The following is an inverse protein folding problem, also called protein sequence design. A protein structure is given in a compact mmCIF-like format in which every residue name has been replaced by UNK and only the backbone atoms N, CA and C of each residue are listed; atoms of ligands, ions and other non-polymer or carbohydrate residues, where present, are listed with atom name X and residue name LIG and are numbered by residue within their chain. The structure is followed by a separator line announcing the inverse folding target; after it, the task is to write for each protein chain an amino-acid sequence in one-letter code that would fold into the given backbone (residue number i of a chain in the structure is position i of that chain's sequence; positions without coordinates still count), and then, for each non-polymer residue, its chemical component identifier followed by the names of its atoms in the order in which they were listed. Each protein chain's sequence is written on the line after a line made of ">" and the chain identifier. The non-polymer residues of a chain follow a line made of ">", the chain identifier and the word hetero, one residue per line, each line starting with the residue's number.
data_IF_101382010020
#
_entry.id   IF_101382010020
#
_cell.length_a   1.000
_cell.length_b   1.000
_cell.length_c   1.000
_cell.angle_alpha   90.00
_cell.angle_beta   90.00
_cell.angle_gamma   90.00
#
_symmetry.space_group_name_H-M   'P 1'
#
loop_
_entity.id
_entity.type
_entity.pdbx_description
1 polymer ?
#
# COMPACT_ATOMS: atom_id res chain seq x y z
N UNK A 1 126.74 -63.33 2.83
CA UNK A 1 125.62 -64.26 2.98
C UNK A 1 124.82 -63.89 4.20
N UNK A 2 125.02 -63.37 4.97
CA UNK A 2 124.43 -62.55 6.46
C UNK A 2 122.99 -61.95 5.64
N UNK A 3 123.16 -61.21 5.32
CA UNK A 3 122.87 -60.20 4.75
C UNK A 3 121.24 -60.69 3.61
N UNK A 4 121.86 -61.86 3.15
CA UNK A 4 120.79 -62.85 1.91
C UNK A 4 119.99 -63.46 3.44
N UNK A 5 119.96 -63.87 4.62
CA UNK A 5 120.01 -65.03 5.57
C UNK A 5 118.38 -63.84 6.61
N UNK A 6 119.28 -62.33 6.71
CA UNK A 6 118.24 -61.96 7.31
C UNK A 6 117.09 -61.23 6.51
N UNK A 7 117.22 -60.83 5.54
CA UNK A 7 115.77 -61.31 4.43
C UNK A 7 115.01 -61.98 4.37
N UNK A 8 115.69 -63.54 4.39
CA UNK A 8 115.04 -64.59 4.57
C UNK A 8 113.75 -64.60 5.63
N UNK A 9 114.82 -64.23 6.84
CA UNK A 9 114.37 -64.54 8.50
C UNK A 9 113.23 -63.55 8.53
N UNK A 10 113.05 -62.40 7.21
CA UNK A 10 112.10 -61.53 7.45
C UNK A 10 111.22 -61.40 7.08
N UNK A 11 111.08 -62.26 5.91
CA UNK A 11 109.93 -62.49 4.91
C UNK A 11 109.33 -63.88 5.51
N UNK A 12 109.93 -64.97 6.25
CA UNK A 12 109.36 -66.18 7.26
C UNK A 12 108.74 -65.03 8.41
N UNK A 13 109.11 -64.10 8.71
CA UNK A 13 108.27 -63.54 9.65
C UNK A 13 106.68 -62.81 9.66
N UNK A 14 107.10 -62.10 8.12
CA UNK A 14 106.00 -61.78 7.37
C UNK A 14 105.05 -62.33 6.91
N UNK A 15 105.81 -63.42 6.91
CA UNK A 15 104.55 -64.44 5.91
C UNK A 15 103.47 -65.38 7.12
N UNK A 16 104.45 -65.64 8.42
CA UNK A 16 103.55 -65.58 9.70
C UNK A 16 102.61 -64.39 9.96
N UNK A 17 103.42 -63.53 9.91
CA UNK A 17 102.02 -62.69 10.90
C UNK A 17 101.08 -62.02 9.37
N UNK A 18 101.18 -62.53 8.19
CA UNK A 18 100.35 -62.49 6.98
C UNK A 18 99.11 -63.68 7.28
N UNK A 19 99.43 -65.03 7.63
CA UNK A 19 98.73 -66.16 7.54
C UNK A 19 98.19 -66.34 8.85
N UNK A 20 98.50 -65.66 10.40
CA UNK A 20 98.29 -65.39 11.27
C UNK A 20 97.05 -64.40 11.22
N UNK A 21 97.07 -63.41 10.57
CA UNK A 21 96.29 -62.09 10.29
C UNK A 21 95.31 -62.61 9.47
N UNK A 22 95.15 -63.45 8.27
CA UNK A 22 94.53 -64.54 7.67
C UNK A 22 93.57 -64.78 8.29
N UNK A 23 94.32 -65.90 9.48
CA UNK A 23 92.81 -66.76 10.05
C UNK A 23 92.51 -65.86 11.23
N UNK A 24 93.13 -64.74 11.68
CA UNK A 24 91.92 -63.93 12.68
C UNK A 24 91.09 -63.54 11.50
N UNK A 25 91.44 -62.92 10.32
CA UNK A 25 90.18 -62.34 9.91
C UNK A 25 89.08 -63.64 9.26
N UNK A 26 89.90 -64.63 9.02
CA UNK A 26 88.75 -65.88 8.84
C UNK A 26 87.65 -66.54 9.89
N UNK A 27 88.29 -66.06 10.80
CA UNK A 27 87.37 -66.39 12.51
C UNK A 27 86.62 -65.11 12.80
N UNK A 28 86.84 -64.07 12.28
CA UNK A 28 86.31 -63.16 12.26
C UNK A 28 85.15 -63.30 11.47
N UNK A 29 84.99 -63.28 10.15
CA UNK A 29 84.21 -63.06 9.59
C UNK A 29 83.12 -64.72 9.69
N UNK A 30 83.76 -65.66 9.93
CA UNK A 30 83.03 -66.41 10.51
C UNK A 30 82.11 -66.63 11.31
N UNK A 31 82.65 -65.91 12.47
CA UNK A 31 82.01 -65.47 13.50
C UNK A 31 80.65 -64.56 13.29
N UNK A 32 81.23 -63.46 11.92
CA UNK A 32 80.10 -62.56 11.99
C UNK A 32 79.13 -63.41 11.38
N UNK A 33 79.47 -64.41 10.02
CA UNK A 33 78.48 -64.73 8.90
C UNK A 33 77.55 -65.77 10.15
N UNK A 34 77.94 -66.27 10.85
CA UNK A 34 77.56 -67.08 12.29
C UNK A 34 76.68 -66.10 12.96
N UNK A 35 76.71 -64.54 13.39
CA UNK A 35 75.69 -64.09 13.99
C UNK A 35 75.26 -63.30 13.16
N UNK A 36 75.32 -63.31 11.91
CA UNK A 36 74.24 -63.15 10.73
C UNK A 36 73.26 -63.82 10.42
N UNK A 37 73.62 -65.42 10.46
CA UNK A 37 72.48 -66.49 10.59
C UNK A 37 71.63 -66.14 11.70
N UNK A 38 72.11 -66.34 12.59
CA UNK A 38 71.25 -66.38 14.35
C UNK A 38 70.65 -64.78 14.33
N UNK A 39 71.29 -63.68 14.29
CA UNK A 39 70.19 -62.30 13.58
C UNK A 39 68.46 -62.66 12.57
N UNK A 40 68.89 -63.55 11.42
CA UNK A 40 68.06 -63.61 10.56
C UNK A 40 67.35 -64.52 11.31
N UNK A 41 67.54 -65.80 12.04
CA UNK A 41 67.00 -67.36 12.20
C UNK A 41 66.49 -66.82 13.33
N UNK A 42 66.88 -65.95 14.63
CA UNK A 42 66.32 -65.66 15.64
C UNK A 42 65.22 -64.94 15.69
N UNK A 43 63.46 -65.41 16.46
CA UNK A 43 62.99 -64.82 16.42
C UNK A 43 62.70 -63.52 17.45
N UNK A 44 63.53 -63.95 18.39
CA UNK A 44 63.48 -62.44 19.82
C UNK A 44 64.40 -61.35 18.94
N UNK A 45 65.63 -61.45 18.05
CA UNK A 45 65.95 -60.49 17.57
C UNK A 45 65.35 -59.67 16.19
N UNK A 46 64.42 -60.66 15.72
CA UNK A 46 63.47 -60.05 14.49
C UNK A 46 62.72 -59.25 15.23
N UNK A 47 61.73 -59.68 16.35
CA UNK A 47 60.82 -58.83 17.15
C UNK A 47 61.61 -57.47 17.75
N UNK A 48 62.81 -57.73 18.30
CA UNK A 48 63.42 -56.26 18.77
C UNK A 48 63.22 -55.28 17.82
N UNK A 49 63.89 -56.19 16.36
CA UNK A 49 64.11 -55.23 15.01
C UNK A 49 63.07 -54.35 14.76
N UNK A 50 61.95 -55.48 14.83
CA UNK A 50 60.56 -54.92 14.76
C UNK A 50 60.15 -53.87 15.46
N UNK A 51 60.26 -53.99 16.66
CA UNK A 51 59.88 -53.28 17.93
C UNK A 51 61.06 -51.55 17.88
N UNK A 52 61.97 -51.62 17.51
CA UNK A 52 63.12 -50.62 16.97
C UNK A 52 62.78 -49.57 16.26
N UNK A 53 61.72 -50.51 14.64
CA UNK A 53 61.70 -49.84 13.44
C UNK A 53 60.02 -49.27 13.92
N UNK A 54 59.44 -49.69 15.09
CA UNK A 54 58.55 -48.72 15.18
C UNK A 54 58.18 -47.53 16.02
N UNK A 55 59.67 -47.62 16.89
CA UNK A 55 59.41 -46.65 17.59
C UNK A 55 60.57 -45.43 17.20
N UNK A 56 61.36 -45.83 15.80
CA UNK A 56 61.49 -44.60 14.96
C UNK A 56 60.47 -43.81 14.02
N UNK A 57 59.40 -44.84 13.73
CA UNK A 57 57.99 -44.51 13.10
C UNK A 57 57.30 -43.79 14.00
N UNK A 58 57.07 -44.32 15.74
CA UNK A 58 56.22 -43.31 16.57
C UNK A 58 56.99 -42.01 16.68
N UNK A 59 58.18 -41.67 17.07
CA UNK A 59 59.44 -40.96 16.86
C UNK A 59 59.39 -39.55 15.63
N UNK A 60 59.47 -39.90 14.51
CA UNK A 60 58.91 -39.30 13.21
C UNK A 60 57.21 -39.07 13.39
N UNK A 61 55.85 -39.76 13.76
CA UNK A 61 54.70 -39.50 13.63
C UNK A 61 54.69 -38.20 14.84
N UNK A 62 55.27 -38.20 16.14
CA UNK A 62 55.42 -37.48 17.05
C UNK A 62 55.86 -36.04 16.60
N UNK A 63 56.97 -36.08 15.72
CA UNK A 63 57.73 -34.75 15.34
C UNK A 63 56.34 -34.37 14.38
N UNK A 64 55.91 -35.03 12.88
CA UNK A 64 54.68 -34.16 12.54
C UNK A 64 53.32 -33.99 13.39
N UNK A 65 52.98 -34.38 14.36
CA UNK A 65 51.98 -33.27 15.04
C UNK A 65 52.31 -32.70 15.92
N UNK A 66 53.67 -32.31 16.24
CA UNK A 66 54.27 -31.22 16.54
C UNK A 66 54.43 -30.05 15.66
N UNK A 67 54.95 -30.82 14.68
CA UNK A 67 54.94 -29.83 13.28
C UNK A 67 53.70 -29.37 12.92
N UNK A 68 52.52 -30.12 12.38
CA UNK A 68 51.05 -30.00 12.21
C UNK A 68 50.77 -28.75 13.26
N UNK A 69 50.96 -29.38 14.64
CA UNK A 69 50.15 -28.34 15.60
C UNK A 69 50.52 -26.57 15.58
N UNK A 70 52.01 -26.82 15.20
CA UNK A 70 52.47 -25.54 14.50
C UNK A 70 52.10 -24.72 13.96
N UNK A 71 52.15 -25.28 12.47
CA UNK A 71 51.39 -24.81 11.50
C UNK A 71 50.02 -24.65 11.51
N UNK A 72 48.88 -25.10 12.71
CA UNK A 72 47.79 -24.76 12.77
C UNK A 72 48.00 -23.51 13.76
N UNK A 73 48.59 -23.40 14.52
CA UNK A 73 48.83 -22.34 15.52
C UNK A 73 49.14 -21.13 14.37
N UNK A 74 50.02 -21.34 14.09
CA UNK A 74 50.25 -20.38 13.36
C UNK A 74 49.14 -19.40 12.17
N UNK A 75 48.26 -20.51 11.43
CA UNK A 75 47.17 -20.15 10.75
C UNK A 75 45.99 -19.76 11.65
N UNK A 76 45.65 -20.40 12.82
CA UNK A 76 45.13 -19.39 13.86
C UNK A 76 45.50 -18.08 13.98
N UNK A 77 46.49 -17.54 14.66
CA UNK A 77 47.09 -16.27 14.50
C UNK A 77 46.93 -15.48 13.44
N UNK A 78 47.32 -15.69 11.79
CA UNK A 78 46.82 -15.24 10.84
C UNK A 78 45.67 -15.06 10.75
N UNK A 79 45.28 -16.09 11.27
CA UNK A 79 43.19 -15.91 10.89
C UNK A 79 42.52 -15.04 11.77
N UNK A 80 43.61 -14.91 12.93
CA UNK A 80 42.98 -14.05 14.06
C UNK A 80 43.36 -12.44 13.42
N UNK A 81 44.58 -11.87 13.01
CA UNK A 81 45.01 -10.71 12.64
C UNK A 81 43.97 -10.53 11.32
N UNK A 82 43.33 -11.44 10.26
CA UNK A 82 42.68 -11.10 9.46
C UNK A 82 40.89 -10.36 10.02
N UNK A 83 40.96 -11.19 10.59
CA UNK A 83 39.35 -11.01 11.39
C UNK A 83 39.43 -9.59 12.04
N UNK A 84 40.52 -9.12 12.77
CA UNK A 84 40.75 -8.33 13.47
C UNK A 84 40.50 -7.39 12.35
N UNK A 85 41.74 -7.24 11.55
CA UNK A 85 41.75 -6.08 10.30
C UNK A 85 40.10 -6.10 9.29
N UNK A 86 39.75 -6.77 9.05
CA UNK A 86 38.07 -6.99 8.78
C UNK A 86 37.17 -6.22 9.49
N UNK A 87 36.78 -6.39 10.96
CA UNK A 87 35.99 -5.76 12.11
C UNK A 87 36.38 -4.17 11.75
N UNK A 88 37.91 -3.54 11.95
CA UNK A 88 38.39 -2.09 11.91
C UNK A 88 37.45 -1.94 10.29
N UNK A 89 37.70 -2.37 9.62
CA UNK A 89 37.36 -1.84 8.15
C UNK A 89 36.18 -1.69 8.30
N UNK A 90 35.15 -3.06 8.60
CA UNK A 90 33.25 -2.72 9.21
C UNK A 90 33.40 -1.69 10.03
N UNK A 91 33.97 -1.38 11.06
CA UNK A 91 33.90 -0.04 11.83
C UNK A 91 33.80 0.74 11.24
N UNK A 92 34.50 1.12 10.07
CA UNK A 92 34.97 2.41 9.69
C UNK A 92 33.86 2.80 8.58
N UNK A 93 33.25 1.59 7.62
CA UNK A 93 32.54 1.40 6.88
C UNK A 93 31.17 1.80 7.76
N UNK A 94 30.48 1.21 9.15
CA UNK A 94 29.54 1.76 9.73
C UNK A 94 29.84 3.13 10.21
N UNK A 95 30.70 4.09 10.49
CA UNK A 95 30.94 5.06 10.90
C UNK A 95 30.64 5.95 9.91
N UNK A 96 31.56 5.56 8.87
CA UNK A 96 30.87 6.85 7.45
C UNK A 96 29.59 6.55 6.78
N UNK A 97 28.84 5.34 7.42
CA UNK A 97 27.49 5.63 6.55
C UNK A 97 26.97 6.34 7.70
N UNK A 98 27.24 6.21 8.71
CA UNK A 98 26.21 6.84 10.34
C UNK A 98 26.66 8.28 9.76
N UNK A 99 27.62 8.78 8.90
CA UNK A 99 28.09 10.16 9.25
C UNK A 99 27.72 10.61 7.84
N UNK A 100 26.95 9.74 6.47
CA UNK A 100 26.28 10.53 6.28
C UNK A 100 24.92 10.03 6.23
N UNK A 101 24.46 9.37 7.03
CA UNK A 101 22.99 9.78 7.49
C UNK A 101 23.24 10.86 8.21
N UNK A 102 23.70 11.22 9.02
CA UNK A 102 23.86 12.46 9.61
C UNK A 102 23.16 13.62 8.70
N UNK A 103 24.33 13.29 8.00
CA UNK A 103 24.39 14.40 6.51
C UNK A 103 23.26 14.69 6.15
N UNK A 104 22.46 13.45 5.53
CA UNK A 104 20.82 13.47 4.84
C UNK A 104 19.94 13.88 5.69
N UNK A 105 20.13 13.52 7.51
CA UNK A 105 18.75 14.27 8.19
C UNK A 105 19.15 15.44 8.79
N UNK A 106 20.48 16.18 8.62
CA UNK A 106 20.55 17.53 8.46
C UNK A 106 20.01 18.11 7.36
N UNK A 107 20.34 17.96 6.62
CA UNK A 107 19.78 18.55 5.00
C UNK A 107 17.95 18.28 5.06
N UNK A 108 17.33 17.12 5.52
CA UNK A 108 15.74 16.99 5.63
C UNK A 108 15.15 17.91 6.95
N UNK A 109 15.81 18.36 8.11
CA UNK A 109 15.53 18.85 8.78
C UNK A 109 15.50 20.88 8.22
N UNK A 110 17.02 20.95 7.85
CA UNK A 110 16.90 22.04 7.31
C UNK A 110 15.52 22.50 5.81
N UNK A 111 15.23 21.31 4.88
CA UNK A 111 14.19 21.29 3.95
C UNK A 111 12.91 21.73 4.82
N UNK A 112 12.87 20.97 6.24
CA UNK A 112 11.13 21.14 6.70
C UNK A 112 10.93 22.61 7.49
N UNK A 113 12.90 22.97 7.85
CA UNK A 113 12.24 24.37 8.38
C UNK A 113 12.11 25.19 6.81
N UNK A 114 12.74 25.30 5.92
CA UNK A 114 12.47 26.12 4.83
C UNK A 114 11.05 25.69 4.57
N UNK A 115 9.87 24.77 4.35
CA UNK A 115 8.99 24.11 4.16
C UNK A 115 7.52 24.72 4.87
N UNK A 116 8.06 24.68 6.54
CA UNK A 116 7.60 25.42 7.62
C UNK A 116 7.51 27.01 7.52
N UNK A 117 8.85 27.72 6.75
CA UNK A 117 8.71 29.17 6.59
C UNK A 117 8.04 29.72 5.20
N UNK A 118 7.80 29.04 4.58
CA UNK A 118 7.06 28.66 2.93
C UNK A 118 5.41 28.62 3.51
N UNK A 119 5.33 27.69 4.70
CA UNK A 119 3.82 27.53 5.55
C UNK A 119 3.24 29.05 5.59
N UNK A 120 4.57 29.72 6.77
CA UNK A 120 4.16 31.00 7.60
C UNK A 120 3.73 32.11 6.81
N UNK A 121 4.28 32.52 5.60
CA UNK A 121 4.34 33.18 4.89
C UNK A 121 2.63 33.07 4.04
N UNK A 122 3.03 31.91 3.38
CA UNK A 122 1.50 31.73 2.87
C UNK A 122 0.46 32.27 3.80
N UNK A 123 0.18 31.72 5.16
CA UNK A 123 -0.25 32.29 6.25
C UNK A 123 -0.41 33.72 6.17
N UNK A 124 0.28 33.86 6.65
CA UNK A 124 0.46 35.77 6.43
C UNK A 124 0.02 36.68 5.20
N UNK A 125 0.19 35.90 3.93
CA UNK A 125 -0.59 36.70 2.98
C UNK A 125 -1.70 36.29 3.24
N UNK A 126 -2.22 34.98 3.58
CA UNK A 126 -4.01 34.93 3.66
C UNK A 126 -4.27 35.97 4.91
N UNK A 127 -3.41 36.48 5.83
CA UNK A 127 -3.64 37.28 6.32
C UNK A 127 -3.88 38.72 6.25
N UNK A 128 -3.06 39.10 5.63
CA UNK A 128 -3.06 40.15 4.57
C UNK A 128 -4.19 40.51 3.57
N UNK A 129 -4.46 39.55 3.03
CA UNK A 129 -5.87 39.50 2.08
C UNK A 129 -7.16 39.60 2.85
N UNK A 130 -6.72 38.86 4.10
CA UNK A 130 -8.28 39.40 5.01
C UNK A 130 -8.57 40.17 5.84
N UNK A 131 -7.41 41.20 6.00
CA UNK A 131 -6.83 42.33 6.75
C UNK A 131 -7.23 43.34 5.44
N UNK A 132 -7.56 43.48 4.47
CA UNK A 132 -7.34 43.73 2.72
C UNK A 132 -9.07 43.67 2.39
N UNK A 133 -9.36 42.70 2.54
CA UNK A 133 -10.96 42.05 2.58
C UNK A 133 -11.88 43.19 3.27
N UNK A 134 -11.45 43.29 4.64
CA UNK A 134 -12.05 44.03 5.80
C UNK A 134 -12.30 45.04 5.60
N UNK A 135 -10.93 46.08 4.83
CA UNK A 135 -10.64 47.61 4.57
C UNK A 135 -11.88 47.83 3.53
N UNK A 136 -11.77 46.72 2.45
CA UNK A 136 -12.57 47.00 1.31
C UNK A 136 -13.94 46.50 1.65
N UNK A 137 -14.33 45.73 2.58
CA UNK A 137 -15.64 45.79 3.15
C UNK A 137 -16.16 47.43 3.91
N UNK A 138 -15.46 47.18 4.75
CA UNK A 138 -16.10 48.85 5.35
C UNK A 138 -16.17 50.12 4.60
N UNK A 139 -15.46 49.97 3.60
CA UNK A 139 -15.54 51.10 2.54
C UNK A 139 -17.04 51.05 1.78
N UNK A 140 -17.29 50.01 1.22
CA UNK A 140 -18.09 49.19 0.17
C UNK A 140 -19.53 49.51 1.17
N UNK A 141 -19.19 49.35 2.85
CA UNK A 141 -20.73 49.73 3.71
C UNK A 141 -20.86 51.02 3.65
N UNK A 142 -19.61 51.57 3.32
CA UNK A 142 -19.89 53.06 3.71
C UNK A 142 -20.41 53.74 2.42
N UNK A 143 -20.18 52.62 0.86
CA UNK A 143 -20.65 53.30 -0.18
C UNK A 143 -22.53 52.93 -0.06
N UNK A 144 -22.27 51.48 0.41
CA UNK A 144 -23.92 51.67 0.91
C UNK A 144 -24.50 52.34 1.55
N UNK A 145 -24.25 52.83 2.54
CA UNK A 145 -24.79 53.80 3.54
C UNK A 145 -24.93 55.29 3.00
N UNK A 146 -23.59 55.79 2.37
CA UNK A 146 -24.51 57.18 1.13
C UNK A 146 -25.50 56.91 0.30
N UNK A 147 -25.22 55.88 -0.12
CA UNK A 147 -26.60 55.35 -1.28
C UNK A 147 -27.31 55.39 -0.70
N UNK A 148 -28.06 55.23 0.32
CA UNK A 148 -29.40 55.08 1.32
C UNK A 148 -29.91 55.87 1.75
N UNK A 149 -28.31 56.90 2.03
CA UNK A 149 -28.95 58.24 2.61
C UNK A 149 -29.36 59.01 1.40
N UNK A 150 -28.86 59.09 0.20
CA UNK A 150 -28.95 60.07 -1.18
C UNK A 150 -30.40 59.51 -1.32
N UNK A 151 -30.81 58.28 -1.12
CA UNK A 151 -32.00 57.64 -1.82
C UNK A 151 -33.48 57.97 -0.56
N UNK A 152 -33.25 58.01 0.76
CA UNK A 152 -34.35 58.61 1.35
C UNK A 152 -34.11 60.26 0.99
N UNK A 153 -32.64 60.75 1.03
CA UNK A 153 -33.03 62.48 0.80
C UNK A 153 -34.00 62.58 -0.62
N UNK A 154 -33.72 62.02 -1.44
CA UNK A 154 -34.59 62.07 -2.99
C UNK A 154 -35.75 61.62 -3.19
N UNK A 155 -36.23 60.53 -1.93
CA UNK A 155 -37.55 60.46 -1.80
C UNK A 155 -38.49 61.73 -0.86
N UNK A 156 -37.60 62.38 -0.22
CA UNK A 156 -37.84 63.36 1.02
C UNK A 156 -38.22 64.81 -0.41
N UNK A 157 -37.36 64.62 -1.12
CA UNK A 157 -37.33 65.41 -2.21
C UNK A 157 -38.86 65.80 -3.17
N UNK A 158 -38.99 64.07 -3.17
CA UNK A 158 -39.94 63.82 -4.15
C UNK A 158 -41.15 64.11 -3.33
N UNK A 159 -41.42 63.90 -2.25
CA UNK A 159 -42.71 63.92 -1.35
C UNK A 159 -42.74 65.73 -0.96
N UNK A 160 -42.06 66.27 -1.34
CA UNK A 160 -41.82 67.73 -1.05
C UNK A 160 -42.46 68.43 -2.37
N UNK A 161 -41.90 67.84 -3.20
CA UNK A 161 -42.35 68.34 -4.87
C UNK A 161 -43.97 68.23 -4.89
N UNK A 162 -44.35 66.73 -4.19
CA UNK A 162 -46.05 66.86 -4.63
C UNK A 162 -46.61 67.46 -3.58
N UNK A 163 -46.06 67.68 -2.05
CA UNK A 163 -46.76 68.21 -1.40
C UNK A 163 -46.90 69.80 -2.02
N UNK A 164 -46.01 70.32 -2.66
CA UNK A 164 -45.83 72.01 -2.98
C UNK A 164 -46.90 71.85 -4.30
N UNK A 165 -46.88 70.65 -5.17
CA UNK A 165 -47.36 70.67 -6.23
C UNK A 165 -49.39 70.45 -5.88
N UNK A 166 -49.45 69.83 -4.69
CA UNK A 166 -50.66 69.48 -4.18
C UNK A 166 -51.31 70.98 -3.48
N UNK A 167 -50.51 71.60 -2.59
CA UNK A 167 -50.19 72.98 -2.33
C UNK A 167 -51.06 74.06 -3.15
N UNK A 168 -50.23 74.39 -4.14
CA UNK A 168 -50.53 74.77 -5.79
C UNK A 168 -52.01 74.35 -6.10
N UNK A 169 -52.07 72.88 -6.29
CA UNK A 169 -53.38 72.47 -6.92
C UNK A 169 -54.82 72.95 -6.28
N UNK A 170 -54.68 72.93 -4.41
CA UNK A 170 -55.68 73.14 -3.82
C UNK A 170 -55.79 74.73 -3.68
N UNK A 171 -54.61 75.27 -4.11
CA UNK A 171 -54.95 77.03 -4.05
C UNK A 171 -55.93 77.26 -5.38
N UNK A 172 -55.24 76.77 -6.40
CA UNK A 172 -55.47 77.19 -7.58
C UNK A 172 -57.28 76.58 -7.84
N UNK A 173 -58.01 75.48 -7.02
CA UNK A 173 -59.21 75.10 -6.96
C UNK A 173 -60.22 76.06 -6.43
N UNK A 174 -59.29 76.79 -5.03
CA UNK A 174 -59.73 77.85 -4.12
C UNK A 174 -60.01 78.88 -4.73
N UNK A 175 -58.85 79.48 -5.65
CA UNK A 175 -59.13 80.80 -6.43
C UNK A 175 -60.33 80.56 -7.33
N UNK A 176 -60.31 79.41 -7.99
CA UNK A 176 -61.40 78.85 -9.39
C UNK A 176 -62.70 78.57 -8.84
N UNK A 177 -62.75 78.65 -7.47
CA UNK A 177 -64.15 78.48 -6.49
C UNK A 177 -64.58 79.65 -6.45
N UNK A 178 -63.33 80.82 -5.71
CA UNK A 178 -63.89 82.23 -5.64
C UNK A 178 -64.69 82.83 -7.36
N UNK A 179 -64.12 82.50 -8.06
CA UNK A 179 -63.83 83.15 -9.45
C UNK A 179 -65.56 82.19 -10.13
N UNK A 180 -65.81 81.75 -9.99
CA UNK A 180 -67.49 80.32 -9.91
C UNK A 180 -68.42 81.36 -9.04
N UNK A 181 -68.08 81.59 -8.20
CA UNK A 181 -69.06 82.50 -7.26
C UNK A 181 -69.10 83.57 -7.49
N UNK A 182 -67.93 84.21 -8.08
CA UNK A 182 -68.17 85.78 -8.23
C UNK A 182 -69.18 85.70 -10.06
N UNK A 183 -68.95 85.01 -10.32
CA UNK A 183 -69.06 85.06 -12.05
C UNK A 183 -71.10 84.59 -12.22
N UNK A 184 -71.30 83.28 -11.16
CA UNK A 184 -72.96 83.09 -10.75
C UNK A 184 -73.22 84.26 -9.86
N UNK A 185 -72.50 84.92 -9.28
CA UNK A 185 -72.99 86.08 -8.48
C UNK A 185 -73.40 87.45 -9.75
N UNK A 186 -72.47 87.88 -10.45
CA UNK A 186 -73.08 88.40 -11.73
C UNK A 186 -73.92 87.84 -12.90
N UNK A 187 -74.09 86.68 -12.69
CA UNK A 187 -75.20 85.46 -13.49
C UNK A 187 -76.68 86.18 -12.87
N UNK A 188 -76.64 86.53 -11.72
CA UNK A 188 -78.24 86.37 -10.46
C UNK A 188 -78.03 87.83 -10.96
N UNK A 189 -77.19 88.69 -10.84
CA UNK A 189 -77.80 90.30 -10.64
C UNK A 189 -78.36 90.58 -12.24
N UNK A 190 -77.79 89.64 -13.12
CA UNK A 190 -78.06 89.68 -14.79
C UNK A 190 -79.76 89.48 -14.94
N UNK A 191 -80.00 87.78 -14.05
CA UNK A 191 -81.32 87.52 -13.81
C UNK A 191 -82.34 88.49 -13.24
N UNK A 192 -82.04 88.93 -12.17
CA UNK A 192 -82.82 89.79 -11.54
C UNK A 192 -83.26 90.91 -12.85
N UNK A 193 -82.39 91.53 -13.09
CA UNK A 193 -82.87 92.99 -14.41
C UNK A 193 -83.70 92.09 -15.20
N UNK A 194 -83.07 91.01 -16.14
CA UNK A 194 -84.08 90.34 -16.71
C UNK A 194 -85.03 90.11 -16.43
N UNK A 195 -85.44 89.57 -15.00
CA UNK A 195 -86.73 89.35 -14.26
C UNK A 195 -87.59 90.30 -14.02
N UNK A 196 -87.49 91.83 -13.95
CA UNK A 196 -87.73 93.01 -13.18
C UNK A 196 -88.17 93.63 -14.90
N UNK A 197 -87.50 93.55 -15.76
CA UNK A 197 -87.83 93.67 -17.35
C UNK A 197 -89.00 92.96 -17.93
N UNK A 198 -89.24 91.42 -17.83
CA UNK A 198 -89.95 90.59 -17.95
C UNK A 198 -91.37 91.09 -17.16
N UNK A 199 -91.56 91.35 -15.90
CA UNK A 199 -92.57 91.54 -15.36
C UNK A 199 -92.68 92.55 -15.77
N UNK A 200 -92.76 94.09 -16.06
CA UNK A 200 -92.83 95.64 -17.29
C UNK A 200 -93.62 95.25 -18.04
N UNK A 201 -92.81 93.92 -18.80
CA UNK A 201 -93.69 93.57 -20.20
C UNK A 201 -95.18 93.06 -20.05
N UNK A 202 -94.56 92.19 -19.02
CA UNK A 202 -96.25 91.42 -18.59
C UNK A 202 -97.16 92.27 -18.12
N UNK A 203 -97.22 93.49 -17.67
CA UNK A 203 -97.70 94.49 -16.84
C UNK A 203 -98.71 95.27 -18.21
N UNK A 204 -97.75 95.78 -19.25
CA UNK A 204 -98.55 96.21 -20.56
C UNK A 204 -98.94 95.35 -21.43
N UNK A 205 -98.28 94.44 -21.37
CA UNK A 205 -99.30 93.37 -22.72
C UNK A 205 -100.96 93.14 -21.77
N UNK A 206 -101.12 92.95 -20.21
CA UNK A 206 -102.27 93.38 -19.22
C UNK A 206 -103.35 93.99 -19.68
N UNK A 207 -102.20 95.48 -19.52
CA UNK A 207 -103.77 96.81 -20.12
C UNK A 207 -103.56 96.51 -21.34
N UNK A 208 -102.93 95.96 -22.51
CA UNK A 208 -103.50 96.03 -23.72
C UNK A 208 -104.47 94.47 -23.97
N UNK A 209 -104.57 93.54 -22.92
CA UNK A 209 -105.75 92.48 -23.19
C UNK A 209 -106.71 92.82 -22.64
N UNK A 210 -107.06 93.92 -21.23
CA UNK A 210 -108.09 94.27 -21.41
C UNK A 210 -108.85 95.09 -22.04
N UNK A 211 -108.58 96.61 -22.63
CA UNK A 211 -108.65 97.18 -23.79
C UNK A 211 -108.88 96.13 -25.05
N UNK A 212 -108.62 95.26 -25.45
CA UNK A 212 -109.10 94.14 -26.71
C UNK A 212 -110.41 93.78 -26.33
N UNK A 213 -110.50 93.03 -25.43
CA UNK A 213 -111.68 92.65 -24.57
C UNK A 213 -113.04 93.56 -24.40
N UNK A 214 -112.94 94.45 -24.02
CA UNK A 214 -113.70 95.52 -23.94
C UNK A 214 -114.72 96.22 -25.51
N UNK A 215 -113.76 95.93 -26.42
CA UNK A 215 -113.81 96.00 -28.17
C UNK A 215 -114.06 94.73 -28.94
N UNK A 216 -114.28 93.34 -28.39
CA UNK A 216 -115.12 92.40 -28.86
C UNK A 216 -116.13 92.55 -28.27
N UNK A 217 -116.96 92.56 -26.58
CA UNK A 217 -117.95 92.68 -26.09
C UNK A 217 -119.56 93.34 -27.31
N UNK A 218 -118.13 94.27 -27.79
CA UNK A 218 -119.09 95.10 -28.26
C UNK A 218 -119.53 94.71 -30.24
N UNK A 219 -118.93 93.62 -30.74
CA UNK A 219 -118.50 93.10 -31.76
C UNK A 219 -119.59 92.10 -32.07
N UNK A 220 -119.49 91.41 -30.38
CA UNK A 220 -120.57 90.18 -30.57
C UNK A 220 -121.95 90.55 -30.78
N UNK A 221 -122.06 91.40 -30.07
CA UNK A 221 -123.55 91.93 -30.18
C UNK A 221 -124.50 92.87 -31.39
N UNK A 222 -123.14 92.79 -32.16
CA UNK A 222 -123.51 92.76 -34.10
C UNK A 222 -123.55 91.92 -34.82
N UNK A 223 -122.85 91.11 -34.83
CA UNK A 223 -122.66 89.75 -35.10
C UNK A 223 -123.53 88.69 -35.05
N UNK A 224 -124.59 88.44 -33.66
CA UNK A 224 -125.77 87.83 -33.58
C UNK A 224 -126.85 88.15 -33.96
N UNK A 225 -126.66 89.96 -34.76
CA UNK A 225 -128.12 90.42 -35.82
C UNK A 225 -127.38 89.74 -36.96
N UNK A 226 -126.49 89.73 -37.51
CA UNK A 226 -126.51 89.16 -38.78
C UNK A 226 -126.85 87.34 -38.99
N UNK A 227 -126.15 85.98 -38.19
CA UNK A 227 -126.93 85.07 -38.49
C UNK A 227 -127.90 84.82 -38.48
N UNK A 228 -128.92 85.35 -37.92
CA UNK A 228 -130.57 85.39 -37.79
C UNK A 228 -131.12 85.20 -39.63
N UNK A 229 -130.25 86.29 -40.27
CA UNK A 229 -130.82 86.36 -41.44
C UNK A 229 -130.20 85.39 -42.36
N UNK A 230 -129.26 85.17 -42.09
CA UNK A 230 -128.79 83.96 -43.27
C UNK A 230 -129.09 82.55 -43.17
N UNK A 231 -129.23 82.06 -42.38
CA UNK A 231 -130.25 80.43 -41.95
C UNK A 231 -131.44 80.28 -42.89
N UNK A 232 -132.28 81.76 -43.42
CA UNK A 232 -133.27 81.39 -44.28
C UNK A 232 -133.12 81.57 -45.36
N UNK A 233 -131.51 81.70 -45.82
CA UNK A 233 -131.36 81.81 -47.05
C UNK A 233 -130.91 80.23 -47.91
N UNK A 234 -129.70 79.50 -46.75
CA UNK A 234 -129.76 77.83 -46.91
C UNK A 234 -130.37 76.90 -47.41
N UNK A 235 -131.57 77.54 -46.42
CA UNK A 235 -132.69 75.90 -46.56
C UNK A 235 -133.05 75.91 -48.27
N UNK A 236 -133.11 76.68 -49.07
CA UNK A 236 -133.41 76.85 -50.57
C UNK A 236 -132.40 75.98 -51.37
N UNK A 237 -131.15 75.74 -50.65
CA UNK A 237 -129.78 75.87 -51.84
C UNK A 237 -130.10 73.98 -51.18
N UNK A 238 -130.26 73.60 -50.37
CA UNK A 238 -129.99 72.04 -50.00
C UNK A 238 -130.90 71.16 -50.90
N UNK A 239 -132.28 71.43 -51.84
CA UNK A 239 -132.75 70.36 -52.22
C UNK A 239 -132.02 70.30 -53.79
N UNK A 240 -131.14 71.07 -54.23
CA UNK A 240 -130.43 70.92 -55.49
C UNK A 240 -129.36 69.93 -55.73
N UNK A 241 -128.74 69.79 -54.59
CA UNK A 241 -127.39 69.01 -54.45
C UNK A 241 -127.82 67.44 -54.50
N UNK A 242 -128.54 66.72 -53.71
CA UNK A 242 -128.84 65.28 -53.75
C UNK A 242 -128.85 64.54 -55.38
N UNK A 243 -128.67 65.06 -56.03
CA UNK A 243 -128.79 64.57 -57.48
C UNK A 243 -127.49 64.24 -58.16
N UNK A 244 -126.48 64.50 -57.67
CA UNK A 244 -125.35 64.59 -58.31
C UNK A 244 -124.13 63.48 -57.41
N UNK A 245 -124.34 62.82 -56.93
CA UNK A 245 -123.69 61.93 -55.96
C UNK A 245 -123.37 60.47 -56.51
N UNK A 246 -124.64 60.02 -57.31
CA UNK A 246 -124.77 58.61 -57.38
C UNK A 246 -123.72 58.07 -58.16
N UNK A 247 -122.70 58.57 -59.12
CA UNK A 247 -121.52 58.33 -60.33
C UNK A 247 -120.45 57.88 -60.07
N UNK A 248 -119.90 58.50 -58.90
CA UNK A 248 -118.11 58.46 -58.54
C UNK A 248 -117.39 57.42 -57.79
N UNK A 249 -118.19 56.37 -57.22
CA UNK A 249 -117.54 55.01 -56.85
C UNK A 249 -117.20 53.68 -57.13
N UNK A 250 -117.42 53.54 -58.62
CA UNK A 250 -116.55 52.18 -59.44
C UNK A 250 -115.60 52.25 -59.68
N UNK A 251 -114.70 52.92 -59.87
CA UNK A 251 -112.97 53.26 -60.14
C UNK A 251 -111.74 52.84 -59.21
N UNK A 252 -112.24 52.37 -57.76
CA UNK A 252 -110.82 52.51 -57.22
C UNK A 252 -110.00 50.78 -57.07
N UNK A 253 -110.38 49.99 -57.51
CA UNK A 253 -110.49 48.47 -56.80
C UNK A 253 -108.80 47.89 -56.98
N UNK A 254 -108.39 48.11 -57.80
CA UNK A 254 -107.58 46.75 -58.54
C UNK A 254 -106.12 47.21 -58.10
N UNK A 255 -105.20 47.63 -57.17
CA UNK A 255 -104.14 48.27 -57.33
C UNK A 255 -103.21 47.64 -56.29
N UNK A 256 -103.42 46.28 -55.42
CA UNK A 256 -102.67 46.27 -53.68
C UNK A 256 -101.72 44.78 -53.95
N UNK A 257 -101.66 43.61 -55.12
CA UNK A 257 -101.42 42.56 -55.11
C UNK A 257 -99.53 41.75 -55.08
N UNK A 258 -99.11 42.98 -54.92
CA UNK A 258 -97.32 42.42 -55.64
C UNK A 258 -96.31 42.65 -54.96
N UNK A 259 -96.08 42.38 -53.77
CA UNK A 259 -94.79 42.72 -52.58
C UNK A 259 -94.17 41.62 -51.96
N UNK A 260 -94.29 40.91 -51.29
CA UNK A 260 -94.21 39.70 -50.26
C UNK A 260 -92.86 38.94 -50.59
N UNK A 261 -92.40 38.50 -51.50
CA UNK A 261 -91.47 36.76 -51.62
C UNK A 261 -89.89 36.61 -51.69
N UNK A 262 -89.23 38.13 -50.27
CA UNK A 262 -87.83 37.92 -50.80
C UNK A 262 -87.12 37.35 -49.81
N UNK A 263 -87.04 36.89 -48.36
CA UNK A 263 -86.39 36.84 -47.09
C UNK A 263 -85.68 35.75 -46.79
N UNK A 264 -86.18 34.49 -46.98
CA UNK A 264 -85.76 33.60 -46.42
C UNK A 264 -83.96 32.41 -46.57
N UNK A 265 -83.16 32.98 -47.37
CA UNK A 265 -82.35 31.70 -47.71
C UNK A 265 -80.87 31.76 -47.10
N UNK A 266 -80.13 32.84 -45.89
CA UNK A 266 -79.40 32.74 -45.49
C UNK A 266 -78.64 32.27 -44.55
N UNK A 267 -79.60 31.29 -43.39
CA UNK A 267 -79.23 30.84 -42.20
C UNK A 267 -78.51 29.35 -41.81
N UNK A 268 -77.82 28.48 -42.57
CA UNK A 268 -77.67 27.48 -42.46
C UNK A 268 -75.94 26.78 -42.47
N UNK A 269 -74.60 27.97 -42.47
CA UNK A 269 -73.70 27.78 -42.87
C UNK A 269 -72.43 27.48 -41.32
N UNK A 270 -72.65 27.79 -40.14
CA UNK A 270 -71.73 27.78 -39.14
C UNK A 270 -71.82 26.84 -38.36
N UNK A 271 -71.69 25.79 -38.19
CA UNK A 271 -72.09 24.57 -36.88
C UNK A 271 -71.00 23.67 -37.61
N UNK A 272 -69.82 23.59 -37.75
CA UNK A 272 -69.03 22.07 -37.85
C UNK A 272 -67.27 22.02 -37.49
N UNK A 273 -67.00 23.15 -36.94
CA UNK A 273 -65.53 23.10 -36.80
C UNK A 273 -65.24 22.94 -35.01
N UNK A 274 -65.96 22.53 -34.28
CA UNK A 274 -65.83 22.10 -32.71
C UNK A 274 -65.53 20.42 -32.44
N UNK A 275 -64.23 19.93 -33.45
CA UNK A 275 -64.10 18.44 -33.12
C UNK A 275 -62.73 18.46 -33.31
N UNK A 276 -61.87 19.31 -32.32
CA UNK A 276 -61.26 18.50 -31.29
C UNK A 276 -60.27 17.94 -31.55
N UNK A 277 -58.52 18.20 -31.94
CA UNK A 277 -57.77 19.10 -31.12
C UNK A 277 -57.82 18.55 -29.45
N UNK A 278 -58.37 17.20 -29.57
CA UNK A 278 -58.32 16.15 -28.34
C UNK A 278 -57.08 15.12 -28.30
N UNK A 279 -56.06 14.95 -29.54
CA UNK A 279 -55.86 13.61 -30.25
C UNK A 279 -54.14 13.38 -29.38
N UNK A 280 -53.78 14.74 -29.45
CA UNK A 280 -52.14 15.42 -29.30
C UNK A 280 -51.58 15.06 -27.70
N UNK A 281 -52.37 14.64 -26.43
CA UNK A 281 -51.33 14.85 -25.49
C UNK A 281 -51.38 13.58 -24.82
N UNK A 282 -51.43 12.50 -25.58
CA UNK A 282 -51.33 11.31 -24.72
C UNK A 282 -50.20 10.20 -24.84
N UNK A 283 -49.01 10.52 -25.86
CA UNK A 283 -47.74 10.09 -26.16
C UNK A 283 -46.25 10.81 -25.19
N UNK A 284 -46.11 11.48 -25.06
CA UNK A 284 -45.20 11.96 -23.98
C UNK A 284 -44.74 11.43 -22.39
N UNK A 285 -45.26 10.27 -21.76
CA UNK A 285 -45.26 9.83 -20.80
C UNK A 285 -45.06 8.26 -20.26
N UNK A 286 -43.87 7.49 -20.85
CA UNK A 286 -43.69 6.33 -20.44
C UNK A 286 -42.12 5.66 -20.95
N UNK A 287 -41.17 6.62 -21.09
CA UNK A 287 -39.75 6.18 -21.44
C UNK A 287 -38.80 6.29 -20.72
N UNK A 288 -39.28 6.97 -19.52
CA UNK A 288 -38.14 7.63 -18.45
C UNK A 288 -37.79 6.88 -17.54
N UNK A 289 -37.89 5.37 -17.21
CA UNK A 289 -38.27 4.71 -16.03
C UNK A 289 -37.29 3.19 -15.92
N UNK A 290 -36.35 2.95 -17.09
CA UNK A 290 -35.99 1.68 -16.89
C UNK A 290 -34.76 1.64 -17.10
N UNK A 291 -33.75 2.92 -16.59
CA UNK A 291 -32.30 2.79 -17.34
C UNK A 291 -31.61 2.73 -16.00
N UNK A 292 -31.80 2.37 -14.71
CA UNK A 292 -31.51 2.53 -13.56
C UNK A 292 -31.47 1.70 -12.51
N UNK A 293 -31.47 0.33 -12.67
CA UNK A 293 -31.82 -0.92 -11.89
C UNK A 293 -30.52 -1.97 -12.42
N UNK A 294 -29.25 -1.94 -13.32
CA UNK A 294 -28.34 -2.53 -13.98
C UNK A 294 -26.96 -2.12 -13.28
N UNK A 295 -26.67 -1.28 -12.66
CA UNK A 295 -25.46 -0.90 -11.92
C UNK A 295 -25.11 -1.41 -10.26
N UNK A 296 -26.03 -2.36 -9.49
CA UNK A 296 -25.29 -2.80 -8.50
C UNK A 296 -25.25 -4.00 -7.96
N UNK A 297 -25.26 -5.43 -8.53
CA UNK A 297 -25.56 -6.76 -8.16
C UNK A 297 -23.73 -7.65 -8.07
N UNK A 298 -22.99 -6.71 -9.26
CA UNK A 298 -21.54 -7.24 -9.32
C UNK A 298 -20.19 -7.37 -8.77
N UNK A 299 -20.68 -6.48 -7.55
CA UNK A 299 -19.35 -6.28 -6.50
C UNK A 299 -19.12 -7.12 -5.41
N UNK A 300 -20.09 -7.96 -4.75
CA UNK A 300 -20.35 -8.41 -3.87
C UNK A 300 -20.07 -10.21 -3.16
N UNK A 301 -19.40 -10.44 -4.32
CA UNK A 301 -19.12 -12.20 -4.00
C UNK A 301 -17.94 -12.75 -4.31
N UNK A 302 -16.77 -12.17 -3.98
CA UNK A 302 -15.12 -12.79 -3.63
C UNK A 302 -14.26 -12.12 -3.60
N UNK A 303 -14.55 -11.83 -1.84
CA UNK A 303 -13.53 -11.44 -0.85
C UNK A 303 -13.86 -12.49 0.34
N UNK A 304 -13.53 -13.87 -0.53
CA UNK A 304 -13.34 -15.08 0.49
C UNK A 304 -12.00 -15.70 -0.04
N UNK A 305 -10.90 -14.81 0.31
CA UNK A 305 -9.62 -15.27 -0.41
C UNK A 305 -8.38 -15.40 1.00
N UNK A 306 -9.03 -15.06 2.07
CA UNK A 306 -8.14 -15.17 2.92
C UNK A 306 -8.72 -15.43 4.74
N UNK A 307 -8.48 -16.33 4.59
CA UNK A 307 -7.96 -16.51 6.20
C UNK A 307 -7.03 -18.45 5.13
N UNK A 308 -5.76 -18.30 5.25
CA UNK A 308 -4.71 -18.23 6.14
C UNK A 308 -5.14 -19.01 6.80
N UNK A 309 -5.00 -20.35 7.10
CA UNK A 309 -3.74 -20.39 8.12
C UNK A 309 -4.01 -21.00 9.66
N UNK A 310 -4.88 -21.36 9.79
CA UNK A 310 -4.43 -22.31 11.41
C UNK A 310 -4.21 -23.84 11.31
N UNK A 311 -3.55 -24.69 11.36
CA UNK A 311 -2.98 -25.41 12.28
C UNK A 311 -2.56 -26.53 11.23
N UNK A 312 -1.47 -26.67 10.96
CA UNK A 312 -0.43 -27.60 11.59
C UNK A 312 -0.73 -28.85 12.27
N UNK A 313 -0.04 -29.73 11.40
CA UNK A 313 0.55 -30.79 11.96
C UNK A 313 0.45 -31.93 13.15
N UNK A 314 -0.66 -32.64 12.99
CA UNK A 314 -0.79 -33.98 13.80
C UNK A 314 -1.40 -34.87 12.70
N UNK A 315 -0.02 -35.68 12.92
CA UNK A 315 0.78 -36.87 13.42
C UNK A 315 1.43 -37.56 12.62
N UNK A 316 3.09 -37.70 13.02
CA UNK A 316 3.70 -39.07 12.48
C UNK A 316 3.62 -40.06 13.53
N UNK A 317 3.31 -41.77 12.13
CA UNK A 317 3.42 -42.42 13.09
C UNK A 317 2.35 -43.58 12.38
N UNK A 318 2.35 -44.68 11.49
CA UNK A 318 2.20 -45.76 11.21
C UNK A 318 3.17 -46.42 10.68
N UNK A 319 4.54 -46.50 10.69
CA UNK A 319 5.13 -47.72 9.78
C UNK A 319 6.16 -48.21 10.50
N UNK A 320 6.57 -48.35 11.86
CA UNK A 320 7.56 -48.57 12.65
C UNK A 320 7.23 -49.95 13.63
N UNK A 321 6.56 -51.09 13.33
CA UNK A 321 5.82 -52.02 13.57
C UNK A 321 6.07 -53.41 13.36
N UNK A 322 6.91 -53.55 11.74
CA UNK A 322 7.33 -54.88 11.43
C UNK A 322 8.66 -55.06 11.26
N UNK A 323 8.89 -55.01 12.62
CA UNK A 323 9.02 -56.41 13.42
C UNK A 323 9.78 -57.03 12.61
N UNK A 324 11.53 -56.96 12.24
CA UNK A 324 12.64 -57.54 12.10
C UNK A 324 13.30 -58.78 13.30
N UNK A 325 11.96 -60.06 13.59
CA UNK A 325 12.54 -60.54 14.73
C UNK A 325 12.48 -61.94 14.53
N UNK A 326 12.32 -62.54 13.35
CA UNK A 326 12.24 -64.02 13.54
C UNK A 326 13.16 -65.02 12.72
N UNK A 327 14.10 -64.34 12.14
CA UNK A 327 14.78 -65.60 11.22
C UNK A 327 16.36 -65.72 11.70
N UNK A 328 17.00 -64.84 13.03
CA UNK A 328 18.53 -65.50 13.22
C UNK A 328 18.83 -66.05 14.05
N UNK A 329 17.86 -67.18 14.75
CA UNK A 329 17.99 -68.21 15.60
C UNK A 329 17.95 -69.24 16.22
N UNK A 330 18.28 -69.91 14.92
CA UNK A 330 18.56 -71.31 14.08
C UNK A 330 19.48 -71.98 13.40
N UNK A 331 20.31 -70.93 13.23
CA UNK A 331 22.07 -71.57 12.62
C UNK A 331 23.22 -71.77 13.04
N UNK A 332 23.55 -71.60 14.15
CA UNK A 332 24.35 -71.60 15.19
C UNK A 332 25.03 -72.92 16.05
N UNK A 333 23.97 -73.59 16.03
CA UNK A 333 24.46 -74.86 17.07
C UNK A 333 25.13 -75.81 16.68
N UNK A 334 25.59 -76.31 15.40
CA UNK A 334 25.57 -77.65 14.31
C UNK A 334 27.31 -78.12 14.85
N UNK A 335 27.95 -76.80 15.19
CA UNK A 335 29.73 -76.84 14.53
C UNK A 335 30.56 -76.90 15.37
N UNK A 336 30.25 -77.34 17.01
CA UNK A 336 30.89 -77.35 18.16
C UNK A 336 31.65 -79.05 18.15
N UNK A 337 30.91 -79.71 17.64
CA UNK A 337 31.16 -81.40 18.25
C UNK A 337 32.66 -82.04 17.59
N UNK A 338 32.65 -81.55 16.50
CA UNK A 338 33.36 -82.59 15.72
C UNK A 338 35.14 -82.58 16.00
N UNK A 339 35.56 -81.37 16.83
CA UNK A 339 36.83 -81.21 16.46
C UNK A 339 37.73 -81.45 17.94
N UNK A 340 37.17 -82.09 18.89
CA UNK A 340 37.81 -82.88 19.82
C UNK A 340 38.73 -83.97 19.65
N UNK A 341 38.55 -85.21 18.46
CA UNK A 341 39.54 -86.56 19.00
C UNK A 341 40.60 -86.60 18.13
N UNK A 342 41.23 -85.60 17.42
CA UNK A 342 42.36 -85.64 16.58
C UNK A 342 43.71 -85.33 17.79
N UNK A 343 43.23 -84.56 18.88
CA UNK A 343 44.15 -83.98 19.81
C UNK A 343 45.47 -84.51 20.47
N UNK A 344 45.07 -85.77 20.95
CA UNK A 344 45.93 -86.69 22.15
C UNK A 344 46.48 -87.33 21.13
N UNK A 345 47.10 -88.11 20.23
CA UNK A 345 47.81 -88.73 19.58
C UNK A 345 49.39 -88.20 19.14
N UNK A 346 49.51 -86.73 19.03
CA UNK A 346 50.73 -86.23 18.65
C UNK A 346 51.54 -85.68 19.76
N UNK A 347 51.03 -85.88 20.98
CA UNK A 347 51.50 -85.63 21.76
C UNK A 347 53.30 -86.14 22.90
N UNK A 348 53.62 -87.45 22.22
CA UNK A 348 53.97 -88.29 22.82
C UNK A 348 55.72 -88.25 22.26
N UNK A 349 55.55 -88.36 20.48
CA UNK A 349 56.99 -87.80 19.85
C UNK A 349 57.93 -86.91 19.77
N UNK A 350 57.09 -86.10 20.60
CA UNK A 350 57.65 -84.41 20.85
C UNK A 350 58.31 -84.30 21.81
N UNK A 351 58.48 -85.60 22.82
CA UNK A 351 59.45 -84.91 24.19
C UNK A 351 60.92 -85.59 23.99
N UNK A 352 61.33 -86.35 22.97
CA UNK A 352 62.77 -86.92 23.02
C UNK A 352 63.75 -86.08 22.08
N UNK A 353 62.93 -85.24 20.95
CA UNK A 353 63.67 -84.36 20.23
C UNK A 353 64.08 -83.20 21.13
N UNK A 354 63.15 -82.74 22.00
CA UNK A 354 63.29 -81.28 22.81
C UNK A 354 64.77 -81.45 23.56
N UNK A 355 65.03 -82.27 24.18
CA UNK A 355 66.38 -82.30 25.07
C UNK A 355 68.12 -82.08 23.90
N UNK A 356 67.61 -82.78 22.98
CA UNK A 356 68.83 -82.40 22.51
C UNK A 356 68.88 -80.66 21.50
N UNK A 357 67.57 -80.49 21.21
CA UNK A 357 67.45 -78.98 20.57
C UNK A 357 67.93 -78.07 21.69
N UNK A 358 67.50 -78.64 23.35
CA UNK A 358 67.91 -77.68 24.10
C UNK A 358 69.18 -77.16 24.42
N UNK A 359 70.62 -78.03 24.51
CA UNK A 359 71.75 -77.48 24.59
C UNK A 359 72.06 -76.72 22.83
N UNK A 360 71.83 -77.24 21.83
CA UNK A 360 71.73 -76.16 20.83
C UNK A 360 71.19 -74.94 21.09
N UNK A 361 70.22 -74.70 21.54
CA UNK A 361 69.32 -73.40 21.76
C UNK A 361 70.04 -72.72 23.11
N UNK A 362 71.10 -73.47 24.03
CA UNK A 362 71.60 -72.80 25.12
C UNK A 362 72.56 -72.21 24.45
N UNK A 363 73.80 -72.55 23.75
CA UNK A 363 74.63 -71.60 22.76
C UNK A 363 74.22 -70.39 21.78
N UNK A 364 72.78 -70.79 21.26
CA UNK A 364 71.85 -69.72 20.68
C UNK A 364 71.99 -68.65 21.18
N UNK A 365 70.80 -69.08 22.43
CA UNK A 365 70.89 -68.00 23.55
C UNK A 365 71.48 -67.18 24.38
N UNK A 366 72.68 -67.34 24.03
CA UNK A 366 74.08 -66.85 24.38
C UNK A 366 74.09 -65.70 23.78
N UNK A 367 74.25 -66.64 22.42
CA UNK A 367 74.47 -65.24 21.14
C UNK A 367 73.56 -64.23 20.83
N UNK A 368 72.40 -64.72 21.51
CA UNK A 368 71.21 -63.89 20.64
C UNK A 368 71.50 -62.93 22.14
N UNK A 369 71.69 -62.95 23.60
CA UNK A 369 71.45 -62.20 24.28
C UNK A 369 72.80 -61.11 24.10
N UNK A 370 73.72 -61.60 23.73
CA UNK A 370 74.77 -60.48 22.82
C UNK A 370 74.40 -59.75 22.40
N UNK A 371 73.75 -59.81 21.03
CA UNK A 371 73.58 -59.38 19.71
C UNK A 371 72.03 -58.57 20.54
N UNK A 372 71.32 -58.82 21.20
CA UNK A 372 70.39 -58.31 21.64
C UNK A 372 71.20 -57.08 22.03
N UNK A 373 72.04 -57.27 22.85
CA UNK A 373 73.03 -55.78 23.88
C UNK A 373 73.08 -55.09 22.66
N UNK A 374 73.88 -55.58 22.13
CA UNK A 374 74.38 -54.69 21.07
C UNK A 374 73.51 -53.78 20.20
N UNK A 375 72.82 -54.41 19.71
CA UNK A 375 71.27 -53.55 19.03
C UNK A 375 70.86 -52.55 20.13
N UNK A 376 70.38 -52.91 21.53
CA UNK A 376 69.97 -51.80 22.58
C UNK A 376 71.04 -50.49 22.25
N UNK A 377 72.50 -50.96 22.57
CA UNK A 377 72.87 -50.05 22.80
C UNK A 377 73.67 -49.07 21.86
N UNK A 378 73.55 -49.57 20.32
CA UNK A 378 73.10 -48.57 18.95
C UNK A 378 71.92 -47.61 18.45
N UNK A 379 70.86 -48.48 19.60
CA UNK A 379 69.71 -47.62 18.60
C UNK A 379 68.75 -47.39 20.22
N UNK A 380 68.91 -47.81 21.52
CA UNK A 380 68.10 -47.00 22.18
C UNK A 380 68.36 -45.80 22.84
N UNK A 381 69.95 -44.88 22.41
CA UNK A 381 70.22 -43.65 22.75
C UNK A 381 69.01 -42.81 21.64
N UNK A 382 69.44 -43.29 20.40
CA UNK A 382 68.50 -42.37 19.14
C UNK A 382 66.92 -42.53 19.13
N UNK A 383 66.48 -43.78 20.24
CA UNK A 383 65.05 -43.61 20.82
C UNK A 383 64.85 -43.29 21.92
N UNK A 384 64.93 -42.59 22.69
CA UNK A 384 65.15 -41.92 24.13
C UNK A 384 63.63 -41.57 23.77
N UNK A 385 62.67 -41.75 25.05
CA UNK A 385 61.51 -41.47 25.02
C UNK A 385 60.48 -42.68 23.98
N UNK A 386 60.99 -43.26 22.99
CA UNK A 386 60.04 -43.61 22.30
C UNK A 386 59.95 -44.88 22.10
N UNK A 387 60.82 -45.75 22.80
CA UNK A 387 61.05 -47.51 22.77
C UNK A 387 60.15 -47.87 23.43
N UNK A 388 59.04 -49.31 22.40
CA UNK A 388 58.49 -49.67 22.81
C UNK A 388 58.27 -50.72 24.82
N UNK A 389 57.04 -50.58 24.94
CA UNK A 389 56.84 -51.26 26.38
C UNK A 389 57.81 -52.87 26.43
N UNK A 390 58.92 -53.34 26.66
CA UNK A 390 58.72 -54.92 27.04
C UNK A 390 60.13 -55.12 26.10
N UNK A 391 60.59 -54.02 25.81
CA UNK A 391 62.49 -54.32 25.41
C UNK A 391 63.52 -54.64 26.05
N UNK A 392 63.39 -53.45 27.17
CA UNK A 392 64.07 -53.99 28.21
C UNK A 392 63.86 -54.91 29.45
N UNK A 393 64.66 -56.04 29.59
CA UNK A 393 64.33 -57.53 30.73
C UNK A 393 64.49 -56.75 32.29
N UNK A 394 65.95 -56.34 32.20
CA UNK A 394 66.56 -56.13 33.26
C UNK A 394 66.80 -54.85 33.64
N UNK A 395 66.85 -54.12 34.86
CA UNK A 395 67.71 -53.35 35.51
C UNK A 395 68.92 -53.08 35.16
N UNK A 396 69.65 -53.48 35.06
CA UNK A 396 71.07 -53.79 34.43
C UNK A 396 71.00 -53.62 32.91
N UNK A 397 69.87 -53.78 31.34
CA UNK A 397 69.83 -53.13 30.85
C UNK A 397 69.86 -51.82 30.41
N UNK A 398 68.98 -51.28 31.96
CA UNK A 398 69.02 -49.55 31.87
C UNK A 398 70.22 -49.38 32.29
N UNK A 399 71.02 -49.64 33.53
CA UNK A 399 72.57 -49.39 33.81
C UNK A 399 73.89 -49.34 32.43
N UNK A 400 73.35 -49.87 31.38
CA UNK A 400 74.14 -50.39 30.66
C UNK A 400 73.66 -49.08 29.03
N UNK A 401 72.99 -48.87 29.54
CA UNK A 401 72.54 -47.52 28.41
C UNK A 401 72.81 -45.99 29.21
N UNK A 402 73.35 -45.96 29.81
CA UNK A 402 73.94 -44.63 30.77
C UNK A 402 73.21 -43.92 31.33
N UNK A 403 73.33 -42.95 31.91
CA UNK A 403 72.80 -42.01 32.84
C UNK A 403 71.25 -41.46 32.46
N UNK A 404 71.69 -40.57 31.35
CA UNK A 404 70.53 -40.40 30.58
C UNK A 404 69.45 -40.70 30.72
N UNK A 405 69.32 -42.07 30.06
CA UNK A 405 68.50 -43.36 30.39
C UNK A 405 67.90 -43.31 31.16
N UNK A 406 68.39 -43.63 32.23
CA UNK A 406 68.36 -43.86 33.70
C UNK A 406 67.15 -42.41 34.16
N UNK A 407 67.34 -41.41 34.14
CA UNK A 407 66.79 -40.14 33.95
C UNK A 407 65.38 -40.15 33.77
N UNK A 408 65.42 -40.28 31.98
CA UNK A 408 64.29 -40.02 31.23
C UNK A 408 63.11 -41.04 32.03
N UNK A 409 63.64 -42.46 32.18
CA UNK A 409 62.84 -43.66 32.27
C UNK A 409 62.08 -43.66 33.93
N UNK A 410 62.70 -43.09 34.75
CA UNK A 410 62.79 -42.87 36.16
C UNK A 410 61.51 -41.69 36.66
N UNK A 411 61.97 -40.67 35.55
CA UNK A 411 60.57 -39.75 35.32
C UNK A 411 59.24 -40.48 35.15
N UNK A 412 59.29 -41.10 33.90
CA UNK A 412 58.48 -41.57 33.37
C UNK A 412 57.61 -43.10 34.60
N UNK A 413 58.27 -43.74 34.77
CA UNK A 413 57.74 -44.56 36.07
C UNK A 413 56.95 -43.24 37.30
N UNK A 414 57.41 -42.67 37.70
CA UNK A 414 56.99 -41.69 38.39
C UNK A 414 55.17 -41.43 38.09
N UNK A 415 55.39 -41.02 36.73
CA UNK A 415 53.92 -40.33 35.97
C UNK A 415 53.10 -41.63 35.68
N UNK A 416 53.64 -42.54 35.56
CA UNK A 416 52.65 -44.30 34.93
C UNK A 416 51.74 -44.26 36.33
N UNK A 417 52.39 -43.88 37.53
CA UNK A 417 51.00 -43.93 38.91
C UNK A 417 49.99 -42.91 39.01
N UNK A 418 50.16 -41.91 37.91
CA UNK A 418 49.27 -41.20 38.38
C UNK A 418 47.87 -41.08 37.15
N UNK A 419 48.08 -41.59 35.99
CA UNK A 419 46.99 -42.13 35.04
C UNK A 419 46.33 -43.12 35.33
N UNK A 420 46.04 -43.90 36.59
CA UNK A 420 45.29 -44.74 37.19
C UNK A 420 44.43 -44.33 38.21
N UNK A 421 43.91 -43.04 38.01
CA UNK A 421 42.79 -42.83 38.99
C UNK A 421 41.33 -42.14 38.08
#
# INVERSE_FOLDING_TARGET
>A
EENKQLRALRLEQEERLAAELARLNHEQLKDEKMRQQVRENSLELRELEKKLKSAYMNKERAAQITEKEAIQYEKMKHEAEIAQKMKEEYERVIKEEGCAELKRNKEKIMYQQELEKQLEEQERKKQDAYEEFLREKLMIDEIVRKIYEEDQMEKQLKLDKMRATQTYIDEFKKEQAIWRRRKREEMEEENRKIMEFANIQRQREEDRMAKVRDAEEKKQRLQSMIAQNLEREQQKREELEQIRQELYLEEQAETERKKEMAEIEKRIRQRLDLRQTYEEQFALKKVARQAMQEEEEAFRQQMLAKFAEDDRIEEMNAQKRRMKQLEHRRAVEKLIEDRRKQFIADKERELAERQLEERRQENIRTIVEEERQKLLKEHASKLLGYLPRGVLKDEDDINMLGEEFRLAYQKRRGNAFSEES
#
